data_IF_605422822492
#
_entry.id   IF_605422822492
#
_cell.length_a   1.000
_cell.length_b   1.000
_cell.length_c   1.000
_cell.angle_alpha   90.00
_cell.angle_beta   90.00
_cell.angle_gamma   90.00
#
_symmetry.space_group_name_H-M   'P 1'
#
loop_
_entity.id
_entity.type
_entity.pdbx_description
1 polymer ?
#
# COMPACT_ATOMS: atom_id res chain seq x y z
N UNK A 1 -31.56 63.79 -9.07
CA UNK A 1 -32.56 62.20 -8.25
C UNK A 1 -32.50 60.92 -9.11
N UNK A 2 -32.45 61.31 -10.82
CA UNK A 2 -32.45 60.07 -11.11
C UNK A 2 -31.46 59.04 -11.31
N UNK A 3 -30.30 59.74 -11.42
CA UNK A 3 -29.02 59.29 -11.58
C UNK A 3 -28.35 58.64 -10.35
N UNK A 4 -28.78 59.11 -9.02
CA UNK A 4 -28.69 58.56 -7.83
C UNK A 4 -28.96 57.37 -7.14
N UNK A 5 -30.35 57.58 -7.59
CA UNK A 5 -31.13 56.16 -7.71
C UNK A 5 -30.52 54.53 -8.51
N UNK A 6 -30.39 55.06 -9.54
CA UNK A 6 -29.84 54.00 -10.53
C UNK A 6 -28.02 53.39 -10.32
N UNK A 7 -27.44 54.34 -9.31
CA UNK A 7 -26.51 53.87 -9.03
C UNK A 7 -26.35 53.06 -7.59
N UNK A 8 -27.12 52.96 -7.00
CA UNK A 8 -28.06 52.33 -5.73
C UNK A 8 -28.29 51.55 -5.73
N UNK A 9 -28.90 51.00 -6.99
CA UNK A 9 -29.54 49.80 -7.37
C UNK A 9 -28.60 48.96 -8.07
N UNK A 10 -27.60 49.68 -9.22
CA UNK A 10 -26.75 49.18 -9.63
C UNK A 10 -25.59 48.44 -8.23
N UNK A 11 -25.66 48.83 -7.21
CA UNK A 11 -24.82 48.23 -6.62
C UNK A 11 -24.79 47.25 -5.58
N UNK A 12 -26.23 47.73 -5.15
CA UNK A 12 -26.78 46.18 -4.26
C UNK A 12 -27.26 45.18 -5.52
N UNK A 13 -27.45 45.12 -6.86
CA UNK A 13 -27.21 44.18 -7.61
C UNK A 13 -25.89 43.47 -7.96
N UNK A 14 -24.50 44.27 -7.97
CA UNK A 14 -23.47 43.75 -7.75
C UNK A 14 -23.04 43.07 -6.62
N UNK A 15 -23.61 43.34 -5.72
CA UNK A 15 -23.13 42.63 -3.90
C UNK A 15 -23.93 41.57 -4.36
N UNK A 16 -25.48 41.37 -4.24
CA UNK A 16 -25.53 40.13 -4.32
C UNK A 16 -24.99 38.93 -5.41
N UNK A 17 -24.53 39.70 -6.31
CA UNK A 17 -23.87 38.64 -7.21
C UNK A 17 -22.54 38.41 -6.92
N UNK A 18 -22.32 39.20 -6.15
CA UNK A 18 -20.57 38.52 -5.36
C UNK A 18 -21.28 37.90 -4.33
N UNK A 19 -22.33 38.14 -3.59
CA UNK A 19 -22.80 37.19 -2.34
C UNK A 19 -22.81 35.65 -2.98
N UNK A 20 -23.44 35.55 -4.58
CA UNK A 20 -24.58 34.51 -4.82
C UNK A 20 -23.12 33.76 -5.46
N UNK A 21 -21.65 34.27 -5.68
CA UNK A 21 -20.64 33.71 -6.53
C UNK A 21 -19.86 33.61 -4.99
N UNK A 22 -19.50 33.84 -3.92
CA UNK A 22 -18.59 33.19 -2.88
C UNK A 22 -20.07 32.43 -2.37
N UNK A 23 -20.88 32.30 -2.18
CA UNK A 23 -21.73 31.30 -1.95
C UNK A 23 -21.49 29.77 -2.40
N UNK A 24 -21.59 29.83 -3.47
CA UNK A 24 -21.19 29.04 -4.91
C UNK A 24 -19.73 28.33 -4.48
N UNK A 25 -19.03 28.53 -4.49
CA UNK A 25 -17.63 28.38 -3.97
C UNK A 25 -17.15 27.95 -2.88
N UNK A 26 -18.63 27.99 -2.02
CA UNK A 26 -18.32 27.78 -0.68
C UNK A 26 -19.14 26.37 -0.62
N UNK A 27 -19.61 25.57 -1.66
CA UNK A 27 -19.94 24.25 -1.35
C UNK A 27 -19.68 23.77 -2.73
N UNK A 28 -18.60 22.79 -2.45
CA UNK A 28 -17.96 21.65 -3.24
C UNK A 28 -17.09 22.34 -4.07
N UNK A 29 -16.13 22.70 -3.65
CA UNK A 29 -14.43 21.82 -4.27
C UNK A 29 -13.65 21.16 -3.12
N UNK A 30 -14.01 20.11 -2.50
CA UNK A 30 -12.44 19.29 -2.20
C UNK A 30 -11.32 19.97 -2.93
N UNK A 31 -10.73 21.55 -2.87
CA UNK A 31 -9.68 21.75 -2.68
C UNK A 31 -8.49 21.15 -2.33
N UNK A 32 -7.54 19.66 -2.67
CA UNK A 32 -6.68 19.16 -1.75
C UNK A 32 -5.61 20.52 -2.55
N UNK A 33 -5.60 20.97 -1.22
CA UNK A 33 -4.43 22.20 -0.39
C UNK A 33 -3.14 21.48 -0.86
N UNK A 34 -2.71 21.84 -1.97
CA UNK A 34 -1.18 21.30 -2.07
C UNK A 34 -0.67 21.12 -0.80
N UNK A 35 -0.36 20.72 -0.42
CA UNK A 35 0.69 20.76 0.59
C UNK A 35 1.50 20.83 0.60
N UNK A 36 2.69 21.18 1.09
CA UNK A 36 4.08 21.23 0.48
C UNK A 36 4.65 19.40 0.73
N UNK A 37 4.95 18.60 -0.07
CA UNK A 37 5.91 17.40 0.67
C UNK A 37 6.94 17.78 1.73
N UNK A 38 6.59 17.00 2.85
CA UNK A 38 7.72 17.29 4.15
C UNK A 38 9.52 17.03 3.45
N UNK A 39 9.87 17.00 3.63
CA UNK A 39 11.23 17.39 3.88
C UNK A 39 11.26 15.81 4.29
N UNK A 40 11.67 14.63 2.92
CA UNK A 40 11.23 13.57 3.09
C UNK A 40 12.84 12.82 4.00
N UNK A 41 12.20 13.07 5.41
CA UNK A 41 12.49 12.52 6.66
C UNK A 41 12.17 11.33 7.01
N UNK A 42 12.07 10.81 5.67
CA UNK A 42 11.34 9.16 6.54
C UNK A 42 12.43 7.74 6.64
N UNK A 43 12.33 7.50 8.01
CA UNK A 43 13.22 6.14 8.26
C UNK A 43 13.26 5.00 7.08
N UNK A 44 14.38 5.37 6.43
CA UNK A 44 14.89 4.10 5.30
C UNK A 44 14.88 3.10 5.83
N UNK A 45 14.66 2.76 6.86
CA UNK A 45 14.47 0.88 7.28
C UNK A 45 13.55 0.39 7.19
N UNK A 46 12.91 0.03 5.85
CA UNK A 46 12.47 -1.38 5.91
C UNK A 46 10.76 -1.13 6.05
N UNK A 47 10.00 0.00 6.42
CA UNK A 47 8.69 0.59 6.00
C UNK A 47 8.66 1.85 5.01
N UNK A 48 8.91 1.75 3.79
CA UNK A 48 8.61 3.04 2.74
C UNK A 48 7.34 2.93 3.25
N UNK A 49 6.99 4.48 3.67
CA UNK A 49 5.51 5.06 3.41
C UNK A 49 5.26 5.68 2.27
N UNK A 50 5.86 5.42 1.24
CA UNK A 50 6.14 5.50 -0.10
C UNK A 50 6.30 4.91 -1.33
N UNK A 51 6.38 5.14 -2.27
CA UNK A 51 7.21 4.59 -3.51
C UNK A 51 7.55 6.46 -4.16
N UNK A 52 8.92 6.26 -4.43
CA UNK A 52 9.35 6.63 -5.27
C UNK A 52 10.15 6.37 -6.97
N UNK A 53 9.57 7.08 -8.27
CA UNK A 53 10.67 6.04 -9.26
C UNK A 53 10.38 7.07 -10.05
N UNK A 54 11.32 7.46 -10.73
CA UNK A 54 11.37 8.40 -11.79
C UNK A 54 10.34 9.76 -11.43
N UNK A 55 9.45 9.98 -12.11
CA UNK A 55 8.04 10.76 -11.92
C UNK A 55 7.20 10.48 -11.05
N UNK A 56 6.95 9.37 -10.93
CA UNK A 56 5.88 9.01 -10.05
C UNK A 56 6.13 9.06 -8.50
N UNK A 57 5.56 9.39 -7.66
CA UNK A 57 5.22 9.37 -6.11
C UNK A 57 3.97 9.17 -5.53
N UNK A 58 3.92 8.14 -4.48
CA UNK A 58 3.07 7.41 -4.18
C UNK A 58 3.46 7.63 -2.40
N UNK A 59 1.93 8.41 -1.73
CA UNK A 59 2.77 8.85 -0.78
C UNK A 59 1.53 8.24 0.21
N UNK A 60 1.71 7.25 1.19
CA UNK A 60 1.08 6.57 2.40
C UNK A 60 0.60 7.40 3.34
N UNK A 61 -0.67 8.01 3.09
CA UNK A 61 -1.23 9.06 4.61
C UNK A 61 -1.03 8.26 5.62
N UNK A 62 -2.21 7.08 5.76
CA UNK A 62 -2.35 6.80 6.74
C UNK A 62 -3.06 5.57 6.39
N UNK A 63 -2.27 4.22 6.37
CA UNK A 63 -2.70 2.91 6.30
C UNK A 63 -3.91 2.77 5.43
N UNK A 64 -3.21 3.02 4.38
CA UNK A 64 -4.24 2.45 3.09
C UNK A 64 -4.82 4.13 2.08
N UNK A 65 -4.80 5.01 2.74
CA UNK A 65 -5.17 6.48 2.40
C UNK A 65 -4.10 6.69 1.27
N UNK A 66 -3.70 6.36 0.25
CA UNK A 66 -2.67 6.99 -0.71
C UNK A 66 -2.58 7.96 -1.58
N UNK A 67 -2.36 8.85 -1.29
CA UNK A 67 -2.23 10.28 -2.63
C UNK A 67 -0.49 9.97 -3.30
N UNK A 68 -1.62 9.64 -5.39
CA UNK A 68 -0.31 9.99 -6.34
C UNK A 68 -0.10 10.81 -6.74
N UNK A 69 1.14 11.36 -6.49
CA UNK A 69 1.58 12.43 -7.73
C UNK A 69 2.64 12.34 -8.83
N UNK A 70 2.64 13.25 -9.84
CA UNK A 70 3.45 13.22 -10.78
C UNK A 70 4.04 14.08 -11.09
N UNK A 71 5.56 14.19 -11.59
CA UNK A 71 6.34 15.05 -11.81
C UNK A 71 6.09 16.13 -12.88
N UNK A 72 5.67 16.91 -13.16
CA UNK A 72 5.53 17.73 -13.88
C UNK A 72 6.53 19.20 -13.71
N UNK A 73 7.09 19.81 -14.96
CA UNK A 73 7.87 21.23 -14.85
C UNK A 73 9.34 20.95 -13.68
N UNK A 74 9.57 19.41 -13.14
CA UNK A 74 10.59 19.43 -11.78
C UNK A 74 10.00 19.01 -10.26
N UNK A 75 8.28 19.38 -10.28
CA UNK A 75 7.25 19.56 -9.11
C UNK A 75 6.08 18.23 -9.64
N UNK A 76 6.41 17.77 -8.22
CA UNK A 76 5.17 16.84 -8.44
C UNK A 76 3.64 17.12 -7.69
N UNK A 77 3.18 16.76 -8.51
CA UNK A 77 1.47 17.32 -8.38
C UNK A 77 0.58 16.30 -8.25
N UNK A 78 -0.15 16.18 -7.32
CA UNK A 78 -1.33 15.24 -6.81
C UNK A 78 -1.91 15.16 -8.44
N UNK A 79 -2.53 13.49 -8.71
CA UNK A 79 -3.21 13.01 -9.86
C UNK A 79 -4.55 12.47 -9.16
N UNK A 80 -5.49 12.31 -9.93
CA UNK A 80 -7.05 11.64 -10.03
C UNK A 80 -6.80 10.22 -9.66
N UNK A 81 -5.84 9.04 -9.74
CA UNK A 81 -5.26 8.27 -9.72
C UNK A 81 -5.21 7.65 -8.21
N UNK A 82 -5.55 6.91 -8.46
CA UNK A 82 -5.18 5.68 -7.28
C UNK A 82 -4.23 4.66 -7.10
N UNK A 83 -3.87 4.21 -5.80
CA UNK A 83 -3.03 2.97 -6.07
C UNK A 83 -3.78 1.72 -6.76
N UNK A 84 -4.86 1.82 -6.86
CA UNK A 84 -5.34 0.37 -7.40
C UNK A 84 -5.73 0.48 -9.10
N UNK A 85 -5.38 1.91 -9.07
CA UNK A 85 -5.69 2.14 -10.94
C UNK A 85 -4.13 2.06 -11.45
N UNK A 86 -3.48 2.26 -10.28
CA UNK A 86 -1.47 2.12 -10.82
C UNK A 86 -1.56 0.23 -10.62
N UNK A 87 -2.30 -0.44 -9.76
CA UNK A 87 -2.04 -1.83 -10.17
C UNK A 87 -2.84 -3.00 -10.72
N UNK A 88 -3.54 -2.05 -11.65
CA UNK A 88 -5.14 -2.35 -12.22
C UNK A 88 -5.56 -3.62 -11.08
N UNK A 89 -5.71 -3.31 -10.08
CA UNK A 89 -7.09 -3.48 -9.23
C UNK A 89 -8.45 -3.24 -9.08
N UNK A 90 -9.48 -3.52 -8.64
CA UNK A 90 -11.04 -3.29 -7.70
C UNK A 90 -10.87 -2.57 -6.59
N UNK A 91 -9.89 -2.92 -5.82
CA UNK A 91 -9.70 -2.55 -4.22
C UNK A 91 -8.01 -2.31 -3.94
N UNK A 92 -8.07 -1.32 -3.30
CA UNK A 92 -6.09 -1.38 -2.88
C UNK A 92 -6.11 -2.52 -2.36
N UNK A 93 -4.45 -2.80 -2.36
CA UNK A 93 -3.95 -3.95 -1.60
C UNK A 93 -3.99 -3.30 -0.08
N UNK A 94 -3.97 -4.38 0.65
CA UNK A 94 -3.62 -4.48 2.01
C UNK A 94 -2.26 -3.96 2.60
N UNK A 95 -1.33 -4.43 2.03
CA UNK A 95 0.23 -4.18 2.01
C UNK A 95 0.68 -4.06 0.34
N UNK A 96 1.70 -3.30 0.26
CA UNK A 96 2.99 -2.63 -0.58
C UNK A 96 4.27 -2.41 -0.24
N UNK A 97 4.94 -2.64 -1.07
CA UNK A 97 6.31 -1.94 -0.64
C UNK A 97 7.26 -1.75 -2.45
N UNK A 98 8.06 -0.93 -2.21
CA UNK A 98 8.90 -0.59 -3.65
C UNK A 98 10.32 -1.90 -3.33
N UNK A 99 10.54 -2.11 -4.69
CA UNK A 99 11.58 -2.83 -5.08
C UNK A 99 12.46 -2.31 -6.51
N UNK A 100 12.70 -1.83 -6.24
CA UNK A 100 13.86 -0.85 -7.41
C UNK A 100 12.48 -0.11 -8.12
N UNK A 101 12.58 -0.80 -9.64
CA UNK A 101 11.55 -0.59 -10.35
C UNK A 101 9.84 -1.16 -10.15
N UNK A 102 9.58 -1.89 -9.41
CA UNK A 102 8.54 -2.64 -9.00
C UNK A 102 7.79 -2.08 -7.62
N UNK A 103 6.82 -2.31 -7.58
CA UNK A 103 6.18 -2.23 -6.54
C UNK A 103 5.26 -3.68 -6.10
N UNK A 104 5.46 -4.17 -4.92
CA UNK A 104 5.48 -5.43 -4.67
C UNK A 104 3.74 -5.10 -3.71
N UNK A 105 2.92 -5.94 -4.34
CA UNK A 105 1.75 -5.65 -3.49
C UNK A 105 1.11 -6.93 -2.85
N UNK A 106 0.49 -6.82 -1.67
CA UNK A 106 -0.64 -7.98 -1.08
C UNK A 106 -1.64 -8.28 -1.33
N UNK A 107 -2.36 -8.77 -2.03
CA UNK A 107 -4.50 -8.37 -2.18
C UNK A 107 -4.80 -8.12 -1.00
N UNK A 108 -5.92 -7.12 -0.78
CA UNK A 108 -6.44 -7.28 -0.10
C UNK A 108 -7.55 -8.37 0.72
N UNK A 109 -7.98 -9.42 0.04
CA UNK A 109 -7.96 -10.62 0.03
C UNK A 109 -6.82 -11.68 0.87
N UNK A 110 -5.65 -11.17 0.45
CA UNK A 110 -4.46 -11.56 0.85
C UNK A 110 -3.88 -13.07 0.37
N UNK A 111 -4.44 -13.70 -1.25
CA UNK A 111 -5.32 -14.62 -1.74
C UNK A 111 -3.92 -14.29 -2.80
N UNK A 112 -3.38 -13.24 -3.07
CA UNK A 112 -2.18 -13.24 -4.30
C UNK A 112 -1.23 -11.91 -3.93
N UNK A 113 -0.14 -12.36 -4.35
CA UNK A 113 1.03 -11.37 -4.58
C UNK A 113 0.34 -10.27 -6.24
N UNK A 114 0.56 -9.06 -6.48
CA UNK A 114 0.81 -8.31 -7.57
C UNK A 114 2.46 -8.11 -7.64
N UNK A 115 2.82 -8.06 -8.79
CA UNK A 115 4.01 -7.62 -8.97
C UNK A 115 3.81 -6.45 -10.28
N UNK A 116 3.85 -5.00 -9.88
CA UNK A 116 3.74 -3.91 -11.07
C UNK A 116 4.89 -3.31 -11.48
N UNK A 117 5.74 -3.50 -12.40
CA UNK A 117 6.66 -3.41 -13.27
C UNK A 117 6.11 -1.32 -13.70
N UNK A 118 6.88 -0.68 -12.63
CA UNK A 118 6.81 0.74 -13.49
C UNK A 118 7.94 1.43 -14.35
N UNK A 119 8.26 0.64 -14.71
CA UNK A 119 8.92 0.60 -16.47
C UNK A 119 7.95 0.37 -17.69
N UNK A 120 7.54 -0.51 -17.33
CA UNK A 120 6.75 -1.06 -18.49
C UNK A 120 5.23 -0.88 -18.11
N UNK A 121 4.79 -0.68 -16.99
CA UNK A 121 3.13 -0.56 -16.87
C UNK A 121 2.54 -2.25 -16.64
N UNK A 122 2.84 -2.79 -16.60
CA UNK A 122 2.77 -4.55 -16.43
C UNK A 122 2.68 -4.70 -14.82
N UNK A 123 1.61 -5.28 -15.12
CA UNK A 123 1.35 -6.14 -13.36
C UNK A 123 0.70 -7.60 -13.41
N UNK A 124 2.26 -8.01 -13.06
CA UNK A 124 2.23 -9.33 -12.78
C UNK A 124 1.25 -9.99 -11.51
N UNK A 125 0.52 -11.97 -11.15
CA UNK A 125 -0.18 -12.10 -10.60
C UNK A 125 0.84 -13.12 -10.11
N UNK A 126 0.54 -13.33 -8.57
CA UNK A 126 1.18 -14.30 -8.20
C UNK A 126 0.18 -15.18 -7.10
N UNK A 127 -0.93 -16.09 -7.26
CA UNK A 127 -2.12 -16.30 -6.53
C UNK A 127 -1.74 -17.31 -5.74
N UNK A 128 -1.98 -17.61 -4.61
CA UNK A 128 -1.45 -18.88 -3.43
C UNK A 128 -2.29 -19.74 -3.73
N UNK A 129 -1.88 -21.18 -3.73
CA UNK A 129 -2.47 -22.56 -3.65
C UNK A 129 -4.29 -22.03 -3.26
N UNK A 130 -5.22 -22.93 -3.72
CA UNK A 130 -6.49 -22.79 -3.74
C UNK A 130 -7.16 -22.86 -2.20
N UNK A 131 -7.65 -21.63 -1.71
CA UNK A 131 -8.41 -21.81 -0.49
C UNK A 131 -7.76 -21.37 0.87
N UNK A 132 -5.82 -21.13 0.33
CA UNK A 132 -4.93 -20.14 1.12
C UNK A 132 -5.06 -18.98 0.96
N UNK A 133 -4.66 -18.48 2.55
CA UNK A 133 -4.12 -17.04 2.12
C UNK A 133 -3.01 -16.95 2.96
N UNK A 134 -1.92 -15.54 2.42
CA UNK A 134 -0.43 -15.48 2.69
C UNK A 134 -0.67 -14.91 4.05
N UNK A 135 -0.50 -15.26 4.94
CA UNK A 135 -0.17 -14.98 6.42
C UNK A 135 0.92 -14.29 7.20
N UNK A 136 2.00 -14.22 6.67
CA UNK A 136 3.48 -13.15 6.49
C UNK A 136 4.28 -13.51 5.10
N UNK A 137 4.70 -11.99 4.91
CA UNK A 137 6.07 -11.77 3.72
C UNK A 137 6.60 -10.83 4.15
N UNK A 138 7.71 -11.26 3.65
CA UNK A 138 9.29 -10.48 3.54
C UNK A 138 9.77 -10.26 2.08
N UNK A 139 9.94 -9.22 1.81
CA UNK A 139 10.91 -8.69 0.12
C UNK A 139 12.29 -8.40 0.91
N UNK A 140 12.77 -9.62 0.60
CA UNK A 140 14.39 -9.72 0.63
C UNK A 140 15.62 -9.61 -0.71
N UNK A 141 16.07 -8.91 -0.75
CA UNK A 141 17.60 -9.31 -1.76
C UNK A 141 16.26 -9.55 -3.66
N UNK A 142 15.62 -8.73 -3.72
CA UNK A 142 14.35 -9.54 -4.97
C UNK A 142 14.04 -10.24 -4.54
N UNK A 143 13.56 -10.84 -3.49
CA UNK A 143 12.91 -12.19 -3.57
C UNK A 143 11.55 -11.93 -2.66
N UNK A 144 10.27 -12.74 -2.87
CA UNK A 144 8.99 -12.28 -1.49
C UNK A 144 9.35 -13.74 -1.05
N UNK A 145 9.38 -13.75 0.12
CA UNK A 145 9.35 -14.97 1.21
C UNK A 145 8.00 -14.72 1.70
N UNK A 146 7.05 -15.63 1.78
CA UNK A 146 6.06 -15.79 2.34
C UNK A 146 5.37 -17.16 2.99
N UNK A 147 4.59 -17.41 3.61
CA UNK A 147 3.58 -18.32 4.22
C UNK A 147 2.70 -18.53 3.79
N UNK A 148 2.20 -19.18 3.61
CA UNK A 148 0.16 -19.42 3.42
C UNK A 148 -0.24 -19.96 4.30
N UNK A 149 -2.03 -19.84 4.58
CA UNK A 149 -2.09 -20.26 5.67
C UNK A 149 -3.60 -21.03 5.01
N UNK A 150 -4.28 -21.75 5.33
CA UNK A 150 -5.81 -22.58 5.25
C UNK A 150 -6.87 -22.37 6.44
N UNK A 151 -7.90 -21.61 5.79
CA UNK A 151 -8.90 -21.08 7.21
C UNK A 151 -10.34 -22.35 6.83
N UNK A 152 -10.06 -23.24 8.03
CA UNK A 152 -11.26 -24.22 8.25
C UNK A 152 -12.23 -24.00 8.23
N UNK A 153 -13.91 -24.36 8.00
CA UNK A 153 -14.92 -24.14 8.12
C UNK A 153 -15.23 -23.45 9.24
N UNK A 154 -14.80 -23.64 10.46
CA UNK A 154 -15.02 -23.36 12.19
C UNK A 154 -14.22 -22.08 12.42
N UNK A 155 -13.40 -21.47 11.30
CA UNK A 155 -12.75 -19.80 11.46
C UNK A 155 -11.66 -20.33 12.06
N UNK A 156 -11.12 -21.24 12.78
CA UNK A 156 -10.03 -21.85 12.48
C UNK A 156 -9.06 -21.80 11.28
N UNK A 157 -7.38 -21.50 11.54
CA UNK A 157 -6.37 -21.50 10.50
C UNK A 157 -5.20 -22.60 11.12
N UNK A 158 -5.17 -23.20 9.71
CA UNK A 158 -3.75 -24.04 9.35
C UNK A 158 -3.26 -23.57 8.88
N UNK A 159 -1.87 -23.17 9.64
CA UNK A 159 -0.37 -22.04 8.93
C UNK A 159 -0.06 -23.63 8.02
N UNK A 160 0.42 -23.17 7.11
CA UNK A 160 1.38 -23.57 6.16
C UNK A 160 2.91 -23.57 6.98
N UNK A 161 3.74 -25.05 7.01
CA UNK A 161 5.03 -25.31 7.75
C UNK A 161 5.79 -24.77 6.46
N UNK A 162 5.70 -24.30 6.20
CA UNK A 162 6.28 -24.04 4.47
C UNK A 162 6.73 -22.75 4.19
N UNK A 163 7.93 -22.12 4.11
CA UNK A 163 8.58 -21.04 3.58
C UNK A 163 8.83 -20.66 2.35
N UNK A 164 8.12 -20.59 1.48
CA UNK A 164 7.94 -20.05 -0.01
C UNK A 164 8.74 -18.83 -0.41
N UNK A 165 9.05 -18.70 -1.70
CA UNK A 165 9.88 -17.96 -2.49
C UNK A 165 9.66 -17.49 -3.72
N UNK A 166 9.31 -16.23 -4.08
CA UNK A 166 9.04 -15.70 -5.61
C UNK A 166 10.29 -14.95 -5.87
N UNK A 167 11.03 -15.54 -6.86
CA UNK A 167 12.16 -14.10 -7.48
C UNK A 167 11.83 -13.36 -8.30
N UNK A 168 11.77 -11.40 -8.17
CA UNK A 168 11.25 -10.72 -8.95
C UNK A 168 11.96 -10.31 -9.78
N UNK A 169 13.01 -11.04 -10.64
CA UNK A 169 13.73 -11.01 -11.67
C UNK A 169 13.22 -12.10 -12.54
N UNK A 170 12.90 -13.10 -12.09
CA UNK A 170 13.14 -14.65 -13.12
C UNK A 170 11.36 -14.51 -13.13
N UNK A 171 10.60 -14.52 -11.64
CA UNK A 171 9.26 -15.13 -11.78
C UNK A 171 9.22 -16.32 -10.98
N UNK A 172 10.20 -17.28 -10.76
CA UNK A 172 9.92 -18.55 -10.75
C UNK A 172 9.80 -19.00 -9.01
N UNK A 173 8.17 -19.84 -8.52
CA UNK A 173 8.23 -19.77 -7.31
C UNK A 173 9.07 -21.51 -6.66
N UNK A 174 9.80 -21.07 -5.43
CA UNK A 174 10.15 -22.43 -4.87
C UNK A 174 9.85 -22.35 -3.67
N UNK A 175 10.09 -23.57 -3.26
CA UNK A 175 10.12 -24.10 -1.51
C UNK A 175 11.08 -23.78 -1.37
N UNK A 176 11.20 -22.89 -0.41
CA UNK A 176 12.53 -22.27 0.57
C UNK A 176 12.83 -23.41 1.61
N UNK A 177 12.14 -23.91 2.31
CA UNK A 177 12.10 -24.42 3.89
C UNK A 177 10.92 -25.39 4.28
N UNK A 178 10.59 -26.27 4.43
CA UNK A 178 9.30 -27.24 4.40
C UNK A 178 10.03 -27.71 6.06
N UNK A 179 8.58 -27.50 6.99
CA UNK A 179 9.00 -28.39 8.59
C UNK A 179 8.79 -29.70 8.83
N UNK A 180 9.42 -30.27 9.19
CA UNK A 180 10.04 -31.85 9.28
C UNK A 180 8.89 -31.74 10.81
N UNK A 181 8.49 -31.29 12.05
CA UNK A 181 7.23 -30.93 13.19
C UNK A 181 6.20 -30.52 12.48
N UNK A 182 5.50 -31.46 11.66
CA UNK A 182 3.64 -31.18 11.80
C UNK A 182 2.92 -31.10 12.80
N UNK A 183 3.59 -30.48 14.04
CA UNK A 183 2.63 -30.71 15.17
C UNK A 183 2.61 -29.57 16.05
N UNK A 184 3.50 -28.56 15.88
CA UNK A 184 3.75 -27.26 16.70
C UNK A 184 2.24 -26.29 16.06
N UNK A 185 1.99 -25.50 17.67
CA UNK A 185 0.44 -24.70 16.72
C UNK A 185 0.94 -23.07 16.22
N UNK A 186 2.14 -22.65 16.37
CA UNK A 186 2.37 -21.35 16.15
C UNK A 186 3.94 -21.64 15.28
N UNK A 187 3.84 -21.04 14.07
CA UNK A 187 5.01 -21.00 13.04
C UNK A 187 5.17 -19.83 12.76
N UNK A 188 6.32 -18.90 12.85
CA UNK A 188 6.18 -17.52 12.25
C UNK A 188 8.29 -17.73 11.72
N UNK A 189 8.33 -17.04 10.93
CA UNK A 189 9.53 -16.41 10.45
C UNK A 189 10.09 -15.24 9.98
N UNK A 190 11.20 -14.86 10.38
CA UNK A 190 11.76 -13.93 9.60
C UNK A 190 12.93 -13.95 9.45
N UNK A 191 13.33 -12.77 8.55
CA UNK A 191 14.32 -12.31 7.36
C UNK A 191 15.71 -11.53 7.68
N UNK A 192 16.47 -11.91 8.43
CA UNK A 192 17.24 -11.18 9.27
C UNK A 192 18.09 -10.28 7.80
N UNK A 193 18.98 -9.33 7.98
CA UNK A 193 19.70 -8.30 7.28
C UNK A 193 20.60 -9.13 6.49
N UNK A 194 21.06 -10.42 7.30
CA UNK A 194 22.34 -11.28 6.17
C UNK A 194 21.93 -12.38 5.68
N UNK A 195 20.61 -11.86 5.62
CA UNK A 195 19.96 -13.29 4.80
C UNK A 195 19.62 -14.08 5.12
N UNK A 196 19.64 -14.60 6.42
CA UNK A 196 19.26 -15.86 7.54
C UNK A 196 17.86 -15.67 7.91
N UNK A 197 17.14 -17.15 7.42
CA UNK A 197 15.60 -17.01 8.25
C UNK A 197 15.75 -17.60 9.50
N UNK A 198 15.16 -16.71 10.26
CA UNK A 198 14.65 -17.63 11.11
C UNK A 198 13.65 -18.32 11.38
N UNK A 199 13.01 -19.09 11.73
CA UNK A 199 11.72 -19.58 12.34
C UNK A 199 11.55 -19.85 13.87
N UNK A 200 10.62 -19.30 14.45
CA UNK A 200 10.21 -19.29 15.79
C UNK A 200 9.06 -20.47 15.64
N UNK A 201 9.13 -21.31 17.03
CA UNK A 201 7.81 -21.95 16.97
C UNK A 201 7.12 -22.03 18.63
N UNK A 202 6.20 -22.26 18.55
CA UNK A 202 5.23 -22.08 19.62
C UNK A 202 4.27 -22.85 19.85
N UNK A 203 4.20 -23.63 21.39
CA UNK A 203 2.98 -24.29 21.78
C UNK A 203 2.04 -23.49 22.19
N UNK A 204 0.52 -23.87 22.17
CA UNK A 204 -0.57 -22.99 22.45
C UNK A 204 0.12 -23.38 24.52
N UNK A 205 0.20 -22.64 25.00
CA UNK A 205 0.62 -22.75 26.52
C UNK A 205 1.34 -21.84 27.08
N UNK A 206 2.65 -20.99 26.83
CA UNK A 206 3.78 -20.42 27.49
C UNK A 206 3.63 -18.89 27.48
N UNK A 207 3.11 -18.60 28.05
CA UNK A 207 2.87 -17.07 28.08
C UNK A 207 4.35 -16.82 28.52
N UNK A 208 4.69 -15.61 27.98
CA UNK A 208 6.09 -14.92 28.44
C UNK A 208 6.45 -15.48 29.99
N UNK A 209 7.78 -16.33 29.55
CA UNK A 209 8.34 -15.75 30.99
C UNK A 209 9.92 -15.03 30.24
N UNK A 210 9.83 -13.71 30.68
CA UNK A 210 11.19 -12.65 30.77
C UNK A 210 12.21 -13.57 31.55
N UNK A 211 13.54 -13.66 30.60
CA UNK A 211 14.50 -14.19 30.99
C UNK A 211 15.77 -12.66 31.13
N UNK A 212 15.43 -12.82 32.40
CA UNK A 212 16.68 -11.62 33.03
C UNK A 212 17.82 -12.61 32.70
#
# INVERSE_FOLDING_TARGET
MKQVLIRRISQIILIGILLAGISRTAYGSNEVKIRAIPELGYDVNENSRYICYKDLLILDLDYGNNVVYQKQDGIYQVTDRTLHDILQTEEDPEAYVQHGNLIVALSEEKTLFLIYDMDSGETYSYPCEKGKQIDCWYLYQGEIYYMERMMNDDGTYVTDKTIKGINLDKGDKRIIYQSEKPKMDYFWFFIREDGMIFCEWGEKGNSRRDIL
#
